data_IF_657316497877
#
_entry.id   IF_657316497877
#
_cell.length_a   1.000
_cell.length_b   1.000
_cell.length_c   1.000
_cell.angle_alpha   90.00
_cell.angle_beta   90.00
_cell.angle_gamma   90.00
#
_symmetry.space_group_name_H-M   'P 1'
#
loop_
_entity.id
_entity.type
_entity.pdbx_description
1 polymer ?
#
# COMPACT_ATOMS: atom_id res chain seq x y z
N UNK A 1 70.81 -25.20 -38.34
CA UNK A 1 69.75 -25.55 -38.06
C UNK A 1 68.84 -26.36 -37.10
N UNK A 2 69.68 -26.81 -35.97
CA UNK A 2 68.46 -26.89 -34.84
C UNK A 2 67.89 -25.71 -33.78
N UNK A 3 68.46 -24.64 -33.77
CA UNK A 3 68.10 -23.53 -33.11
C UNK A 3 67.15 -23.30 -33.76
N UNK A 4 66.70 -23.57 -34.98
CA UNK A 4 64.99 -22.65 -35.52
C UNK A 4 64.47 -23.62 -35.63
N UNK A 5 64.13 -24.52 -35.32
CA UNK A 5 63.65 -25.82 -35.20
C UNK A 5 63.22 -25.56 -33.84
N UNK A 6 64.02 -25.62 -32.86
CA UNK A 6 63.77 -25.09 -31.69
C UNK A 6 63.02 -23.87 -31.41
N UNK A 7 62.94 -23.02 -31.87
CA UNK A 7 62.35 -22.12 -31.81
C UNK A 7 60.97 -21.53 -32.79
N UNK A 8 60.50 -22.58 -33.40
CA UNK A 8 59.84 -23.04 -34.18
C UNK A 8 58.33 -24.00 -33.53
N UNK A 9 59.62 -24.80 -32.54
CA UNK A 9 58.45 -25.72 -31.60
C UNK A 9 58.03 -24.37 -30.46
N UNK A 10 58.76 -23.60 -29.85
CA UNK A 10 58.26 -23.65 -28.64
C UNK A 10 57.30 -22.00 -28.88
N UNK A 11 57.22 -21.62 -30.28
CA UNK A 11 56.09 -21.05 -31.05
C UNK A 11 55.15 -21.82 -31.42
N UNK A 12 55.05 -23.04 -31.77
CA UNK A 12 53.73 -23.71 -31.78
C UNK A 12 53.56 -24.35 -30.66
N UNK A 13 54.19 -24.85 -29.56
CA UNK A 13 53.89 -24.48 -27.94
C UNK A 13 52.85 -23.12 -27.54
N UNK A 14 53.53 -21.93 -27.54
CA UNK A 14 52.69 -20.99 -27.04
C UNK A 14 51.22 -21.10 -27.95
N UNK A 15 51.27 -20.92 -29.59
CA UNK A 15 50.61 -20.63 -29.96
C UNK A 15 49.26 -22.14 -29.49
N UNK A 16 49.76 -23.15 -29.40
CA UNK A 16 48.86 -24.80 -29.02
C UNK A 16 48.22 -24.28 -27.52
N UNK A 17 48.59 -23.11 -26.77
CA UNK A 17 48.28 -22.85 -25.79
C UNK A 17 47.03 -21.44 -25.59
N UNK A 18 47.58 -20.58 -26.68
CA UNK A 18 46.10 -20.41 -27.12
C UNK A 18 44.92 -21.14 -27.80
N UNK A 19 45.29 -21.75 -28.53
CA UNK A 19 44.00 -22.85 -29.12
C UNK A 19 43.53 -23.41 -27.98
N UNK A 20 41.76 -23.01 -28.06
CA UNK A 20 41.02 -23.46 -27.00
C UNK A 20 41.09 -25.20 -27.27
N UNK A 21 41.05 -26.15 -26.32
CA UNK A 21 41.25 -27.50 -25.37
C UNK A 21 39.74 -27.75 -25.88
N UNK A 22 39.76 -28.88 -26.46
CA UNK A 22 38.57 -30.16 -26.90
C UNK A 22 37.72 -30.01 -25.71
N UNK A 23 37.78 -29.68 -24.44
CA UNK A 23 36.82 -29.69 -23.15
C UNK A 23 36.39 -27.64 -22.79
N UNK A 24 37.17 -27.13 -23.90
CA UNK A 24 36.33 -25.67 -23.98
C UNK A 24 35.33 -25.38 -25.02
N UNK A 25 36.15 -25.95 -26.09
CA UNK A 25 34.87 -26.55 -27.12
C UNK A 25 33.71 -27.12 -27.34
N UNK A 26 33.90 -28.12 -26.02
CA UNK A 26 32.77 -28.92 -25.44
C UNK A 26 31.62 -27.92 -24.82
N UNK A 27 31.97 -26.97 -23.98
CA UNK A 27 31.42 -25.85 -23.24
C UNK A 27 31.19 -25.00 -23.77
N UNK A 28 31.70 -24.53 -24.81
CA UNK A 28 31.23 -23.35 -25.77
C UNK A 28 29.78 -23.67 -26.87
N UNK A 29 29.78 -25.24 -27.16
CA UNK A 29 28.99 -26.16 -28.16
C UNK A 29 27.96 -26.29 -26.80
N UNK A 30 27.51 -26.57 -25.70
CA UNK A 30 26.61 -26.89 -24.33
C UNK A 30 26.31 -24.99 -24.05
N UNK A 31 27.21 -24.40 -24.13
CA UNK A 31 26.45 -23.06 -24.06
C UNK A 31 25.58 -22.79 -25.04
N UNK A 32 26.35 -22.93 -25.98
CA UNK A 32 25.27 -22.27 -27.50
C UNK A 32 23.71 -23.24 -27.67
N UNK A 33 24.29 -24.16 -27.55
CA UNK A 33 22.77 -25.51 -26.96
C UNK A 33 21.79 -25.42 -26.00
N UNK A 34 22.38 -24.39 -24.82
CA UNK A 34 21.51 -23.92 -23.55
C UNK A 34 20.61 -22.44 -24.11
N UNK A 35 21.69 -21.38 -24.96
CA UNK A 35 20.65 -20.52 -25.70
C UNK A 35 20.06 -20.45 -26.51
N UNK A 36 20.08 -21.28 -27.28
CA UNK A 36 19.44 -21.90 -28.63
C UNK A 36 18.02 -22.64 -28.02
N UNK A 37 18.43 -23.48 -26.62
CA UNK A 37 16.97 -24.41 -25.87
C UNK A 37 16.69 -23.32 -25.46
N UNK A 38 16.81 -22.00 -24.84
CA UNK A 38 15.97 -21.15 -23.79
C UNK A 38 15.41 -19.84 -24.89
N UNK A 39 16.16 -19.97 -26.21
CA UNK A 39 15.37 -19.01 -27.24
C UNK A 39 14.24 -19.58 -27.67
N UNK A 40 14.09 -20.96 -27.94
CA UNK A 40 13.11 -21.63 -28.23
C UNK A 40 12.19 -21.77 -27.25
N UNK A 41 12.13 -21.90 -25.84
CA UNK A 41 11.75 -21.99 -24.38
C UNK A 41 10.68 -20.68 -24.27
N UNK A 42 11.72 -19.74 -25.08
CA UNK A 42 11.09 -18.49 -24.61
C UNK A 42 9.91 -17.76 -25.80
N UNK A 43 9.79 -18.24 -27.06
CA UNK A 43 9.27 -18.58 -28.00
C UNK A 43 8.04 -19.35 -27.60
N UNK A 44 8.18 -20.19 -26.74
CA UNK A 44 6.87 -21.30 -26.81
C UNK A 44 6.19 -20.26 -25.31
N UNK A 45 6.93 -20.17 -24.27
CA UNK A 45 6.60 -19.33 -23.40
C UNK A 45 5.74 -17.95 -23.63
N UNK A 46 5.94 -17.55 -24.51
CA UNK A 46 6.00 -16.21 -25.22
C UNK A 46 4.10 -16.30 -25.86
N UNK A 47 4.45 -17.82 -26.70
CA UNK A 47 2.80 -18.14 -27.62
C UNK A 47 1.65 -18.60 -26.17
N UNK A 48 2.49 -19.32 -25.49
CA UNK A 48 1.41 -19.48 -24.07
C UNK A 48 0.35 -18.39 -23.40
N UNK A 49 1.31 -17.25 -22.87
CA UNK A 49 1.01 -15.99 -22.39
C UNK A 49 0.60 -15.24 -24.00
N UNK A 50 0.91 -15.21 -24.41
CA UNK A 50 0.13 -14.52 -25.81
C UNK A 50 -1.80 -15.19 -25.86
N UNK A 51 -1.63 -16.52 -25.91
CA UNK A 51 -3.16 -17.27 -25.88
C UNK A 51 -3.72 -16.72 -24.51
N UNK A 52 -3.18 -16.82 -23.33
CA UNK A 52 -3.89 -16.40 -22.43
C UNK A 52 -4.50 -15.18 -21.62
N UNK A 53 -3.70 -14.26 -22.63
CA UNK A 53 -3.87 -13.00 -22.58
C UNK A 53 -5.22 -12.44 -23.52
N UNK A 54 -5.15 -13.12 -24.41
CA UNK A 54 -6.04 -12.89 -25.48
C UNK A 54 -7.52 -13.89 -24.91
N UNK A 55 -7.48 -14.84 -24.19
CA UNK A 55 -8.56 -15.59 -23.43
C UNK A 55 -9.05 -14.72 -22.12
N UNK A 56 -8.57 -13.73 -21.71
CA UNK A 56 -9.06 -12.94 -20.63
C UNK A 56 -9.27 -11.80 -21.21
N UNK A 57 -9.32 -11.33 -22.29
CA UNK A 57 -9.49 -10.12 -23.31
C UNK A 57 -8.83 -8.92 -22.37
N UNK A 58 -7.31 -9.28 -22.37
CA UNK A 58 -6.27 -8.42 -21.46
C UNK A 58 -6.27 -7.19 -22.56
N UNK A 59 -5.83 -6.16 -22.45
CA UNK A 59 -5.44 -4.83 -23.08
C UNK A 59 -4.48 -5.48 -24.00
N UNK A 60 -4.30 -4.74 -25.26
CA UNK A 60 -3.68 -5.19 -26.30
C UNK A 60 -1.86 -4.32 -25.87
N UNK A 61 -2.02 -3.93 -24.92
CA UNK A 61 -0.84 -3.20 -24.53
C UNK A 61 -0.30 -3.74 -23.27
N UNK A 62 -0.69 -4.26 -22.38
CA UNK A 62 -0.79 -5.19 -21.54
C UNK A 62 0.04 -6.09 -21.90
N UNK A 63 -0.76 -6.73 -23.05
CA UNK A 63 -0.62 -8.36 -23.80
C UNK A 63 0.69 -8.55 -23.85
N UNK A 64 1.27 -6.93 -24.86
CA UNK A 64 2.01 -6.87 -25.41
C UNK A 64 3.71 -6.58 -24.68
N UNK A 65 3.11 -5.99 -23.60
CA UNK A 65 4.25 -5.39 -21.96
C UNK A 65 4.50 -6.81 -21.65
N UNK A 66 3.66 -7.42 -21.01
CA UNK A 66 3.57 -9.14 -20.61
C UNK A 66 4.57 -9.91 -21.46
N UNK A 67 4.30 -10.07 -22.84
CA UNK A 67 4.99 -11.14 -23.76
C UNK A 67 6.39 -10.33 -23.88
N UNK A 68 6.67 -8.86 -24.19
CA UNK A 68 8.25 -8.74 -23.86
C UNK A 68 9.30 -8.96 -22.55
N UNK A 69 8.08 -8.81 -21.42
CA UNK A 69 8.78 -9.54 -20.07
C UNK A 69 9.05 -10.62 -20.02
N UNK A 70 8.43 -11.58 -20.31
CA UNK A 70 8.40 -12.94 -20.63
C UNK A 70 9.83 -13.61 -21.46
N UNK A 71 9.48 -12.91 -22.43
CA UNK A 71 10.83 -13.61 -23.09
C UNK A 71 11.71 -12.83 -23.29
N UNK A 72 11.94 -11.42 -22.14
CA UNK A 72 13.32 -11.12 -21.82
C UNK A 72 14.04 -11.60 -20.35
N UNK A 73 13.05 -11.97 -19.43
CA UNK A 73 13.12 -13.04 -19.06
C UNK A 73 13.67 -14.20 -18.87
N UNK A 74 13.24 -14.90 -19.65
CA UNK A 74 13.42 -16.29 -20.35
C UNK A 74 15.19 -16.37 -20.63
N UNK A 75 14.84 -15.26 -21.96
CA UNK A 75 16.26 -14.83 -22.62
C UNK A 75 17.81 -14.81 -21.36
N UNK A 76 17.59 -13.98 -20.48
CA UNK A 76 18.31 -13.38 -19.37
C UNK A 76 18.84 -14.90 -18.83
N UNK A 77 17.81 -15.84 -18.44
CA UNK A 77 17.81 -16.82 -17.43
C UNK A 77 18.44 -18.08 -18.13
N UNK A 78 18.81 -17.80 -19.60
CA UNK A 78 19.40 -18.70 -20.69
C UNK A 78 20.93 -18.41 -20.95
N UNK A 79 21.20 -17.01 -20.49
CA UNK A 79 22.25 -16.45 -20.53
C UNK A 79 23.26 -16.43 -19.48
N UNK A 80 22.48 -16.37 -18.61
CA UNK A 80 22.80 -16.63 -16.90
C UNK A 80 23.66 -18.12 -16.79
N UNK A 81 22.26 -18.91 -17.37
CA UNK A 81 22.94 -20.68 -17.67
C UNK A 81 23.87 -20.61 -18.38
N UNK A 82 23.93 -20.32 -19.78
CA UNK A 82 24.57 -20.66 -20.37
C UNK A 82 26.36 -19.93 -20.20
N UNK A 83 26.30 -19.18 -19.19
CA UNK A 83 27.60 -18.28 -18.64
C UNK A 83 28.08 -19.30 -17.31
N UNK A 84 27.36 -20.12 -16.81
CA UNK A 84 27.75 -21.10 -15.55
C UNK A 84 28.19 -22.32 -16.28
N UNK A 85 27.79 -22.46 -17.70
CA UNK A 85 28.74 -23.77 -18.05
C UNK A 85 29.98 -23.26 -18.62
N UNK A 86 30.35 -22.21 -18.99
CA UNK A 86 31.31 -21.78 -19.68
C UNK A 86 32.57 -20.81 -18.61
N UNK A 87 32.50 -20.98 -17.05
CA UNK A 87 32.78 -20.40 -16.48
C UNK A 87 33.00 -21.50 -15.47
N UNK A 88 32.22 -22.45 -15.85
CA UNK A 88 32.31 -23.86 -14.46
C UNK A 88 32.65 -23.57 -13.06
N UNK A 89 31.67 -22.59 -12.62
CA UNK A 89 31.37 -22.17 -11.34
C UNK A 89 30.41 -20.84 -10.94
N UNK A 90 29.11 -21.59 -10.52
CA UNK A 90 27.83 -21.14 -10.38
C UNK A 90 28.08 -19.59 -8.99
N UNK A 91 29.08 -19.58 -8.99
CA UNK A 91 29.60 -18.75 -7.97
C UNK A 91 30.23 -17.30 -8.52
N UNK A 92 31.39 -17.72 -9.50
CA UNK A 92 31.67 -16.75 -10.44
C UNK A 92 30.33 -15.33 -11.11
N UNK A 93 29.85 -16.56 -11.88
CA UNK A 93 28.61 -16.16 -12.71
C UNK A 93 28.03 -15.61 -11.42
N UNK A 94 27.22 -16.01 -10.36
CA UNK A 94 26.42 -15.47 -9.47
C UNK A 94 27.13 -14.12 -9.03
N UNK A 95 28.43 -14.36 -8.36
CA UNK A 95 29.74 -12.48 -8.62
C UNK A 95 29.59 -12.11 -9.30
N UNK A 96 29.38 -12.14 -10.43
CA UNK A 96 29.32 -10.96 -11.32
C UNK A 96 27.87 -10.42 -11.42
N UNK A 97 26.43 -11.03 -11.74
CA UNK A 97 25.64 -10.74 -12.11
C UNK A 97 24.52 -10.25 -10.23
N UNK A 98 25.46 -10.89 -9.26
CA UNK A 98 24.57 -10.32 -8.33
C UNK A 98 24.43 -9.01 -7.97
N UNK A 99 25.61 -8.07 -8.48
CA UNK A 99 24.73 -6.68 -8.31
C UNK A 99 23.84 -6.07 -9.19
N UNK A 100 23.38 -6.81 -10.45
CA UNK A 100 22.89 -6.55 -11.08
C UNK A 100 21.17 -7.18 -10.67
N UNK A 101 21.03 -8.21 -10.21
CA UNK A 101 20.40 -8.85 -8.99
C UNK A 101 19.92 -8.18 -8.06
N UNK A 102 20.77 -7.46 -7.12
CA UNK A 102 20.22 -6.43 -6.38
C UNK A 102 19.93 -5.40 -6.55
N UNK A 103 20.42 -4.24 -7.72
CA UNK A 103 19.79 -3.40 -8.10
C UNK A 103 18.54 -3.77 -8.75
N UNK A 104 18.67 -4.32 -9.63
CA UNK A 104 17.02 -5.02 -9.90
C UNK A 104 15.94 -5.09 -8.86
N UNK A 105 16.43 -5.66 -7.63
CA UNK A 105 15.29 -6.05 -6.45
C UNK A 105 14.88 -4.48 -5.51
N UNK A 106 16.43 -3.78 -5.67
CA UNK A 106 16.20 -2.44 -5.09
C UNK A 106 15.16 -1.34 -5.85
N UNK A 107 14.89 -1.83 -7.11
CA UNK A 107 14.14 -1.10 -8.07
C UNK A 107 12.67 -1.79 -8.25
N UNK A 108 12.38 -2.86 -7.93
CA UNK A 108 11.23 -3.53 -7.65
C UNK A 108 10.71 -3.50 -6.17
N UNK A 109 11.63 -3.02 -5.30
CA UNK A 109 11.15 -2.93 -3.66
C UNK A 109 9.64 -2.62 -3.77
N UNK A 110 9.57 -1.28 -4.47
CA UNK A 110 8.28 -0.44 -3.35
C UNK A 110 7.24 -1.05 -4.46
N UNK A 111 7.17 -1.31 -5.66
CA UNK A 111 6.02 -2.62 -6.28
C UNK A 111 5.71 -3.61 -5.65
N UNK A 112 6.32 -4.23 -4.88
CA UNK A 112 6.65 -5.47 -4.15
C UNK A 112 5.99 -4.98 -2.71
N UNK A 113 6.28 -4.18 -2.16
CA UNK A 113 6.03 -3.76 -0.79
C UNK A 113 4.53 -3.71 -1.27
N UNK A 114 3.75 -2.51 -2.39
CA UNK A 114 2.10 -2.09 -2.31
C UNK A 114 1.82 -3.31 -2.73
N UNK A 115 2.03 -4.68 -3.40
CA UNK A 115 1.40 -5.87 -4.00
C UNK A 115 1.24 -6.65 -2.78
N UNK A 116 2.62 -6.88 -2.02
CA UNK A 116 2.06 -7.36 -0.62
C UNK A 116 1.01 -6.19 0.57
N UNK A 117 2.09 -5.37 0.42
CA UNK A 117 0.37 -4.31 1.74
C UNK A 117 -1.15 -4.95 0.77
N UNK A 118 -1.27 -4.93 -0.28
CA UNK A 118 -2.56 -5.40 -1.00
C UNK A 118 -3.61 -6.31 -0.45
N UNK A 119 -2.26 -7.47 -0.77
CA UNK A 119 -2.80 -8.93 -0.30
C UNK A 119 -3.39 -8.72 1.10
N UNK A 120 -2.09 -8.47 2.10
CA UNK A 120 -2.51 -8.27 3.70
C UNK A 120 -4.13 -7.86 3.83
N UNK A 121 -4.01 -6.45 2.75
CA UNK A 121 -5.08 -5.70 3.82
C UNK A 121 -6.52 -6.81 3.11
N UNK A 122 -6.27 -7.54 1.72
CA UNK A 122 -7.28 -8.12 1.67
C UNK A 122 -7.98 -9.69 2.49
N UNK A 123 -6.80 -10.20 3.42
CA UNK A 123 -6.60 -10.85 3.94
C UNK A 123 -7.61 -10.54 5.44
N UNK A 124 -6.65 -9.80 5.88
CA UNK A 124 -6.93 -9.49 7.35
C UNK A 124 -8.18 -8.20 7.56
N UNK A 125 -8.18 -7.69 6.66
CA UNK A 125 -9.13 -6.17 5.99
C UNK A 125 -9.43 -5.59 7.44
N UNK A 126 -8.59 -4.68 7.93
CA UNK A 126 -8.45 -3.89 8.83
C UNK A 126 -9.38 -2.80 8.87
N UNK A 127 -9.95 -2.41 7.70
CA UNK A 127 -11.31 -2.12 7.03
C UNK A 127 -11.77 -2.30 6.03
N UNK A 128 -13.50 -1.85 5.29
CA UNK A 128 -13.78 -3.00 4.15
C UNK A 128 -13.78 -1.53 3.81
N UNK A 129 -14.96 -1.75 2.37
CA UNK A 129 -15.27 -0.79 1.51
C UNK A 129 -16.34 -0.10 1.64
N UNK A 130 -16.25 0.60 1.49
CA UNK A 130 -17.44 1.82 2.16
C UNK A 130 -17.21 2.09 3.66
N UNK A 131 -16.08 1.99 4.71
CA UNK A 131 -15.54 2.47 5.71
C UNK A 131 -14.73 3.88 5.32
N UNK A 132 -15.58 4.90 6.20
CA UNK A 132 -14.51 5.78 6.24
C UNK A 132 -13.33 5.96 7.17
N UNK A 133 -12.07 5.76 6.88
CA UNK A 133 -10.88 6.16 7.09
C UNK A 133 -9.75 7.13 6.96
N UNK A 134 -9.28 7.24 8.03
CA UNK A 134 -7.90 8.53 8.25
C UNK A 134 -6.63 7.84 8.06
N UNK A 135 -5.79 7.97 7.03
CA UNK A 135 -4.85 7.17 6.46
C UNK A 135 -3.63 8.59 6.04
N UNK A 136 -2.76 8.48 7.44
CA UNK A 136 -1.32 9.78 6.96
C UNK A 136 -2.55 11.35 7.50
N UNK A 137 -2.64 12.50 6.77
CA UNK A 137 -3.27 13.32 6.27
C UNK A 137 -4.52 13.18 5.75
N UNK A 138 -5.17 12.30 5.34
CA UNK A 138 -5.80 12.07 4.17
C UNK A 138 -7.01 11.33 4.71
N UNK A 139 -8.43 12.06 5.49
CA UNK A 139 -9.90 11.37 5.21
C UNK A 139 -10.82 10.90 4.13
N UNK A 140 -11.11 9.63 4.49
CA UNK A 140 -12.16 9.71 3.25
C UNK A 140 -12.73 8.31 3.34
N UNK A 141 -13.87 8.03 2.34
CA UNK A 141 -14.71 6.61 2.71
C UNK A 141 -13.70 5.50 1.05
N UNK A 142 -13.64 4.86 1.97
CA UNK A 142 -12.87 3.32 1.01
C UNK A 142 -13.66 3.08 -0.16
N UNK A 143 -13.19 3.46 -1.46
CA UNK A 143 -13.81 3.10 -2.46
C UNK A 143 -13.43 1.72 -3.42
N UNK A 144 -12.70 1.65 -3.46
CA UNK A 144 -11.93 0.79 -3.76
C UNK A 144 -10.43 0.71 -3.54
N UNK A 145 -9.96 -1.05 -3.52
CA UNK A 145 -8.96 -2.13 -3.09
C UNK A 145 -8.26 -2.48 -4.25
N UNK A 146 -7.33 -1.98 -4.78
CA UNK A 146 -7.03 -2.68 -6.16
C UNK A 146 -5.33 -3.15 -5.76
N UNK A 147 -4.32 -3.78 -6.47
CA UNK A 147 -3.41 -4.52 -6.25
C UNK A 147 -2.07 -3.67 -5.72
N UNK A 148 -1.95 -3.02 -6.04
CA UNK A 148 -0.73 -1.37 -5.35
C UNK A 148 -1.47 -0.18 -5.08
N UNK A 149 -2.80 0.23 -5.07
CA UNK A 149 -3.07 1.36 -4.57
C UNK A 149 -4.71 1.38 -4.07
N UNK A 150 -5.11 1.92 -2.57
CA UNK A 150 -6.32 1.82 -1.92
C UNK A 150 -7.07 3.20 -2.46
N UNK A 151 -8.11 3.64 -3.46
CA UNK A 151 -8.81 4.33 -3.51
C UNK A 151 -9.41 5.16 -2.32
N UNK A 152 -9.85 6.43 -1.62
CA UNK A 152 -10.58 7.12 -0.76
C UNK A 152 -11.20 8.05 -1.35
N UNK A 153 -12.69 8.57 -1.29
CA UNK A 153 -13.58 9.83 -1.30
C UNK A 153 -13.63 10.67 -0.37
N UNK A 154 -12.75 11.98 -0.24
CA UNK A 154 -13.13 13.01 0.72
C UNK A 154 -14.24 13.40 1.05
N UNK A 155 -14.73 13.80 1.83
CA UNK A 155 -15.92 14.23 1.78
C UNK A 155 -15.88 15.89 1.47
N UNK A 156 -15.33 15.94 0.51
CA UNK A 156 -15.30 17.43 -0.27
C UNK A 156 -15.17 16.87 -2.01
N UNK A 157 -15.28 15.44 -2.08
CA UNK A 157 -15.62 14.77 -3.37
C UNK A 157 -14.63 14.70 -4.22
N UNK A 158 -13.43 14.86 -3.47
CA UNK A 158 -11.90 14.32 -3.90
C UNK A 158 -11.27 13.01 -4.29
N UNK A 159 -10.69 12.58 -5.24
CA UNK A 159 -10.33 11.09 -4.77
C UNK A 159 -8.91 10.79 -4.67
N UNK A 160 -8.73 10.60 -2.87
CA UNK A 160 -7.50 10.30 -2.86
C UNK A 160 -6.72 9.03 -3.30
N UNK A 161 -5.45 8.65 -4.36
CA UNK A 161 -4.97 7.43 -4.36
C UNK A 161 -3.83 7.22 -3.28
N UNK A 162 -3.57 6.38 -2.66
CA UNK A 162 -2.73 5.62 -1.51
C UNK A 162 -2.18 5.16 -2.18
N UNK A 163 -0.87 4.43 -2.07
CA UNK A 163 0.14 3.13 -2.30
C UNK A 163 -0.29 2.31 -1.16
N UNK A 164 -0.41 1.09 -1.23
CA UNK A 164 -1.22 0.22 -0.53
C UNK A 164 0.15 -0.48 0.64
N UNK A 165 0.97 -0.03 0.30
CA UNK A 165 2.02 -0.08 1.26
C UNK A 165 1.95 1.03 2.59
N UNK A 166 1.91 2.63 2.02
CA UNK A 166 1.68 3.34 3.27
C UNK A 166 0.15 3.18 3.85
N UNK A 167 -0.90 2.90 3.08
CA UNK A 167 -2.21 2.32 4.02
C UNK A 167 -2.05 1.17 4.71
N UNK A 168 -1.14 0.23 4.51
CA UNK A 168 -0.61 -1.06 5.99
C UNK A 168 0.52 -0.27 7.10
N UNK A 169 1.21 0.08 6.38
CA UNK A 169 2.38 0.44 7.17
C UNK A 169 1.87 1.74 8.31
N UNK A 170 1.38 2.60 7.56
CA UNK A 170 0.53 3.74 8.84
C UNK A 170 -0.40 3.38 9.74
N UNK A 171 -0.34 4.50 10.42
CA UNK A 171 -1.88 4.24 11.43
C UNK A 171 -3.13 4.68 10.63
N UNK A 172 -3.96 3.53 10.33
CA UNK A 172 -5.52 3.59 10.38
C UNK A 172 -6.05 4.28 11.69
N UNK A 173 -6.88 5.11 11.65
CA UNK A 173 -8.24 5.67 12.25
C UNK A 173 -9.25 4.73 11.31
N UNK A 174 -9.75 3.97 11.90
CA UNK A 174 -11.00 3.63 10.75
C UNK A 174 -12.06 4.59 12.11
N UNK A 175 -13.20 5.24 11.48
CA UNK A 175 -14.15 6.26 12.06
C UNK A 175 -15.23 5.30 11.74
N UNK A 176 -15.69 4.59 10.90
CA UNK A 176 -16.96 3.53 10.83
C UNK A 176 -16.86 2.46 11.31
N UNK A 177 -15.62 1.85 12.01
CA UNK A 177 -16.22 0.71 12.83
C UNK A 177 -17.00 0.33 13.77
N UNK A 178 -16.76 1.17 14.60
CA UNK A 178 -17.54 1.00 15.82
C UNK A 178 -19.32 1.90 15.48
N UNK A 179 -20.68 1.72 16.15
CA UNK A 179 -21.56 2.39 15.99
C UNK A 179 -21.74 3.77 16.29
N UNK A 180 -21.18 3.88 17.80
CA UNK A 180 -21.18 5.15 17.93
C UNK A 180 -19.73 6.10 18.31
N UNK A 181 -19.95 7.40 17.90
CA UNK A 181 -18.76 8.37 18.39
C UNK A 181 -19.32 9.66 19.42
N UNK A 182 -17.99 10.13 19.75
CA UNK A 182 -17.88 10.91 20.69
C UNK A 182 -18.21 12.06 19.77
N UNK A 183 -19.08 13.10 20.56
CA UNK A 183 -19.06 14.57 19.71
C UNK A 183 -19.23 15.66 20.91
N UNK A 184 -18.39 16.89 20.78
CA UNK A 184 -18.27 17.87 21.85
C UNK A 184 -19.14 19.13 21.14
N UNK A 185 -19.67 19.74 21.91
CA UNK A 185 -20.09 20.90 21.70
C UNK A 185 -19.80 21.90 22.96
N UNK A 186 -19.60 23.14 22.70
CA UNK A 186 -18.98 24.35 23.39
C UNK A 186 -19.75 25.16 23.10
N UNK A 187 -20.02 25.75 24.33
CA UNK A 187 -21.09 26.69 25.24
C UNK A 187 -20.34 28.26 25.65
N UNK A 188 -20.25 28.93 25.15
CA UNK A 188 -19.86 30.65 26.51
C UNK A 188 -21.02 30.61 27.16
N UNK A 189 -21.04 30.56 28.62
CA UNK A 189 -22.07 30.86 29.28
C UNK A 189 -21.99 32.78 29.76
N UNK A 190 -23.46 33.56 28.92
CA UNK A 190 -23.01 34.50 29.34
C UNK A 190 -23.27 34.89 31.02
N UNK A 191 -22.38 36.22 30.77
CA UNK A 191 -22.97 37.00 32.24
C UNK A 191 -23.97 37.14 33.23
N UNK A 192 -24.11 36.31 34.25
CA UNK A 192 -25.23 36.59 34.65
C UNK A 192 -26.08 35.22 34.94
N UNK A 193 -25.91 34.01 34.35
CA UNK A 193 -26.41 32.98 34.61
C UNK A 193 -25.70 31.82 35.49
N UNK A 194 -26.44 31.38 36.29
CA UNK A 194 -25.75 30.89 37.90
C UNK A 194 -25.06 29.14 37.01
N UNK A 195 -24.29 28.88 37.34
CA UNK A 195 -23.65 28.10 37.15
C UNK A 195 -24.49 26.56 37.46
N UNK A 196 -24.52 27.09 39.51
CA UNK A 196 -25.01 25.80 39.88
C UNK A 196 -25.97 24.90 39.31
N UNK A 197 -26.16 23.43 39.47
CA UNK A 197 -27.24 22.94 38.61
C UNK A 197 -27.38 22.95 37.36
N UNK A 198 -26.98 23.79 36.52
CA UNK A 198 -26.87 24.10 35.04
C UNK A 198 -26.42 22.77 34.49
N UNK A 199 -25.49 22.25 34.68
CA UNK A 199 -24.93 20.74 34.29
C UNK A 199 -26.00 19.67 33.86
N UNK A 200 -26.24 19.17 35.33
CA UNK A 200 -27.45 18.58 35.77
C UNK A 200 -28.36 18.23 35.23
N UNK A 201 -29.02 19.73 35.05
CA UNK A 201 -30.38 20.19 34.06
C UNK A 201 -30.40 19.90 32.99
N UNK A 202 -29.35 20.55 32.05
CA UNK A 202 -29.07 20.07 31.07
C UNK A 202 -28.56 18.16 30.27
N UNK A 203 -27.68 17.59 31.38
CA UNK A 203 -27.66 16.29 30.98
C UNK A 203 -28.48 15.92 31.12
N UNK A 204 -29.73 15.90 32.01
CA UNK A 204 -30.85 15.22 32.18
C UNK A 204 -31.97 15.66 30.71
N UNK A 205 -31.54 16.85 30.09
CA UNK A 205 -32.53 16.89 29.17
C UNK A 205 -31.91 16.32 27.90
N UNK A 206 -30.51 16.27 27.51
CA UNK A 206 -29.93 15.62 27.06
C UNK A 206 -29.86 13.93 26.76
N UNK A 207 -29.64 13.08 27.62
CA UNK A 207 -29.91 11.96 28.20
C UNK A 207 -31.47 11.02 27.79
N UNK A 208 -32.12 12.17 27.79
CA UNK A 208 -34.11 11.98 27.57
C UNK A 208 -34.16 12.08 25.61
N UNK A 209 -32.99 12.51 25.08
CA UNK A 209 -33.23 12.43 23.47
C UNK A 209 -33.28 11.19 23.07
N UNK A 210 -34.05 10.55 21.92
CA UNK A 210 -33.84 9.16 21.43
C UNK A 210 -32.57 9.12 20.69
N UNK A 211 -32.09 9.87 19.94
CA UNK A 211 -31.06 10.06 19.18
C UNK A 211 -29.54 10.09 19.94
N UNK A 212 -29.44 10.13 21.28
CA UNK A 212 -28.19 10.12 21.72
C UNK A 212 -28.10 8.72 22.50
N UNK A 213 -26.82 8.27 22.24
CA UNK A 213 -26.65 6.54 23.33
C UNK A 213 -27.14 7.24 24.93
N UNK A 214 -27.37 6.18 25.59
CA UNK A 214 -27.58 6.03 27.08
C UNK A 214 -26.56 5.77 27.28
N UNK A 215 -25.54 4.62 27.04
CA UNK A 215 -24.31 3.96 27.39
C UNK A 215 -23.14 4.38 26.32
N UNK A 216 -22.14 5.36 26.77
CA UNK A 216 -21.89 5.93 28.02
C UNK A 216 -23.01 6.95 28.12
N UNK A 217 -23.03 7.26 29.16
CA UNK A 217 -24.38 9.19 29.28
C UNK A 217 -23.29 9.81 29.02
N UNK A 218 -24.34 10.91 28.47
CA UNK A 218 -23.55 12.25 28.24
C UNK A 218 -22.85 12.74 29.75
N UNK A 219 -22.18 13.99 28.75
CA UNK A 219 -20.78 14.53 30.07
C UNK A 219 -21.05 15.64 30.06
N UNK A 220 -22.27 16.43 30.75
CA UNK A 220 -21.99 17.90 30.71
C UNK A 220 -21.26 18.79 31.87
N UNK A 221 -20.14 19.78 31.46
CA UNK A 221 -19.59 20.08 33.09
C UNK A 221 -19.46 21.52 32.33
N UNK A 222 -19.19 23.23 33.38
CA UNK A 222 -19.01 23.96 33.07
C UNK A 222 -17.44 24.15 33.86
N UNK A 223 -16.88 24.52 32.64
CA UNK A 223 -15.27 24.70 32.57
C UNK A 223 -14.97 26.58 32.59
N UNK A 224 -14.04 26.94 33.72
CA UNK A 224 -13.62 28.20 33.61
C UNK A 224 -12.70 27.99 32.23
N UNK A 225 -12.70 29.54 31.54
CA UNK A 225 -12.03 29.56 31.07
C UNK A 225 -10.65 30.85 31.28
N UNK A 226 -9.39 30.98 30.73
CA UNK A 226 -8.22 31.49 30.90
C UNK A 226 -8.61 33.36 31.40
N UNK A 227 -9.34 33.75 30.02
CA UNK A 227 -9.85 34.96 30.36
C UNK A 227 -11.02 35.63 31.36
N UNK A 228 -11.54 34.27 32.42
CA UNK A 228 -12.21 34.74 33.29
C UNK A 228 -13.68 34.73 33.05
N UNK A 229 -13.91 33.60 31.94
CA UNK A 229 -15.67 33.79 31.87
C UNK A 229 -15.85 32.05 31.56
N UNK A 230 -16.65 31.39 32.06
CA UNK A 230 -17.17 29.83 31.78
C UNK A 230 -17.58 29.42 30.59
N UNK A 231 -17.32 28.72 30.35
CA UNK A 231 -17.93 27.63 29.19
C UNK A 231 -18.06 26.31 29.69
N UNK A 232 -19.76 25.92 29.12
CA UNK A 232 -20.39 24.73 29.37
C UNK A 232 -19.85 24.09 27.80
N UNK A 233 -19.10 23.07 28.31
CA UNK A 233 -18.88 21.75 27.22
C UNK A 233 -19.78 20.31 28.13
N UNK A 234 -20.18 19.93 26.58
CA UNK A 234 -21.36 18.73 26.59
C UNK A 234 -20.86 17.63 25.44
N UNK A 235 -20.60 16.50 26.31
CA UNK A 235 -19.98 15.73 25.20
C UNK A 235 -21.12 14.26 25.40
N UNK A 236 -21.58 13.94 23.87
CA UNK A 236 -22.49 13.12 24.13
C UNK A 236 -21.69 11.76 22.82
N UNK A 237 -22.62 10.73 22.94
CA UNK A 237 -21.74 9.67 22.38
C UNK A 237 -23.41 9.77 21.17
N UNK A 238 -23.17 9.64 19.86
CA UNK A 238 -24.23 9.39 18.66
C UNK A 238 -23.77 8.15 17.45
N UNK A 239 -24.72 7.02 17.82
CA UNK A 239 -24.96 6.61 16.54
C UNK A 239 -25.23 7.24 15.29
N UNK A 240 -23.73 7.37 14.90
CA UNK A 240 -24.31 8.22 12.87
C UNK A 240 -24.45 7.35 12.02
N UNK A 241 -24.85 6.00 11.84
CA UNK A 241 -25.72 5.17 11.15
C UNK A 241 -26.83 5.31 11.00
N UNK A 242 -27.60 5.76 12.01
CA UNK A 242 -28.62 6.36 12.27
C UNK A 242 -28.88 7.85 12.13
N UNK A 243 -28.31 8.33 12.70
CA UNK A 243 -28.68 9.70 12.55
C UNK A 243 -27.70 10.63 12.08
N UNK A 244 -28.19 11.51 11.05
CA UNK A 244 -27.23 12.65 10.69
C UNK A 244 -26.47 13.60 11.81
N UNK A 245 -25.38 13.35 12.03
CA UNK A 245 -24.95 14.13 12.96
C UNK A 245 -24.43 15.59 12.98
N UNK A 246 -24.78 16.11 11.61
CA UNK A 246 -24.64 17.49 11.57
C UNK A 246 -26.35 17.96 11.99
N UNK A 247 -26.99 17.16 11.71
CA UNK A 247 -28.73 17.70 12.16
C UNK A 247 -28.90 17.44 13.82
N UNK A 248 -28.11 16.82 14.09
CA UNK A 248 -28.40 16.19 15.93
C UNK A 248 -27.91 17.20 16.32
N UNK A 249 -26.24 17.74 16.04
CA UNK A 249 -25.51 18.95 16.52
C UNK A 249 -26.17 20.13 16.54
N UNK A 250 -26.59 20.52 15.71
CA UNK A 250 -27.57 21.74 15.41
C UNK A 250 -28.69 21.73 16.99
N UNK A 251 -30.13 20.51 16.54
CA UNK A 251 -30.50 20.39 17.69
C UNK A 251 -29.87 20.71 19.13
N UNK A 252 -28.79 19.16 19.18
CA UNK A 252 -28.51 19.64 20.53
C UNK A 252 -27.92 20.96 21.08
N UNK A 253 -27.41 21.86 19.79
CA UNK A 253 -27.08 23.31 20.29
C UNK A 253 -28.14 24.16 20.49
N UNK A 254 -29.26 23.95 19.97
CA UNK A 254 -30.27 24.69 20.07
C UNK A 254 -30.91 24.48 20.95
N UNK A 255 -30.92 23.48 21.35
CA UNK A 255 -31.67 23.16 23.12
C UNK A 255 -30.78 23.73 24.16
N UNK A 256 -29.34 23.88 23.72
CA UNK A 256 -28.53 24.26 24.85
C UNK A 256 -28.99 25.52 25.18
N UNK A 257 -29.02 26.92 23.75
CA UNK A 257 -29.30 27.64 23.80
C UNK A 257 -30.39 28.33 24.33
N UNK A 258 -31.65 27.47 24.00
CA UNK A 258 -32.65 27.71 25.05
C UNK A 258 -32.72 27.73 26.21
N UNK A 259 -31.93 26.62 26.41
CA UNK A 259 -31.99 25.97 28.06
C UNK A 259 -31.11 27.34 28.81
N UNK A 260 -29.97 28.17 28.32
CA UNK A 260 -29.32 28.76 28.98
C UNK A 260 -30.57 30.56 29.14
N UNK A 261 -31.12 30.75 27.78
CA UNK A 261 -32.32 31.52 27.92
C UNK A 261 -33.14 31.25 29.17
N UNK A 262 -33.31 30.20 29.03
CA UNK A 262 -34.83 30.22 30.00
C UNK A 262 -34.22 30.13 31.87
N UNK A 263 -33.00 30.43 32.05
CA UNK A 263 -32.38 30.17 33.39
C UNK A 263 -31.92 31.57 33.84
N UNK A 264 -32.36 32.87 32.75
CA UNK A 264 -32.18 34.26 32.79
C UNK A 264 -33.07 34.68 34.09
#
# INVERSE_FOLDING_TARGET
>A
MGAMLASAASAWETLRSYLPSDHDLFKVAVAILILVAFYLLARIVRMLASKELKRVNADPQVALLVNRMVFLAALVIGVVAAFSELFGSPALVFGGFGFLALAFSLAFQDILKNFIAGIFMLLERPFRLGDEITVDNHTGIVENIEMRATTLRTSEGEQVIAPNSLVYTGTIINRTRYPTRLFTLTAKLPSGVAPDGLAEKIKEEIQRRPDIAKDPPPHVAVQPNVDGGLTLEVRYWLDYRRNDPLAVQAAVGQQIYQALQSTK
#
